data_IF_237199566852
#
_entry.id   IF_237199566852
#
_cell.length_a   1.000
_cell.length_b   1.000
_cell.length_c   1.000
_cell.angle_alpha   90.00
_cell.angle_beta   90.00
_cell.angle_gamma   90.00
#
_symmetry.space_group_name_H-M   'P 1'
#
loop_
_entity.id
_entity.type
_entity.pdbx_description
1 polymer ?
#
# COMPACT_ATOMS: atom_id res chain seq x y z
N UNK A 1 20.71 7.25 7.38
CA UNK A 1 19.51 6.30 6.95
C UNK A 1 21.32 5.45 7.25
N UNK A 2 21.97 4.49 7.75
CA UNK A 2 22.86 3.68 7.35
C UNK A 2 22.29 2.72 6.23
N UNK A 3 23.38 2.57 4.86
CA UNK A 3 23.68 1.46 3.84
C UNK A 3 24.66 0.52 4.25
N UNK A 4 24.16 -0.58 4.44
CA UNK A 4 24.69 -1.87 4.70
C UNK A 4 25.67 -1.83 4.41
N UNK A 5 27.04 -1.98 4.73
CA UNK A 5 28.13 -1.90 3.61
C UNK A 5 28.80 -3.20 3.32
N UNK A 6 28.12 -4.36 4.07
CA UNK A 6 28.54 -5.75 3.72
C UNK A 6 27.28 -6.57 2.76
N UNK A 7 28.05 -6.87 1.69
CA UNK A 7 26.93 -8.19 1.25
C UNK A 7 26.24 -9.17 1.28
N UNK A 8 26.30 -9.35 2.32
CA UNK A 8 25.64 -10.70 2.94
C UNK A 8 24.70 -10.04 3.90
N UNK A 9 24.85 -8.63 4.92
CA UNK A 9 24.00 -7.90 5.37
C UNK A 9 23.00 -7.60 4.38
N UNK A 10 22.83 -7.06 3.09
CA UNK A 10 21.96 -6.72 2.42
C UNK A 10 22.00 -8.09 1.61
N UNK A 11 22.06 -8.77 1.37
CA UNK A 11 21.42 -10.25 1.53
C UNK A 11 20.30 -10.71 2.16
N UNK A 12 20.72 -11.00 3.62
CA UNK A 12 19.88 -11.11 4.81
C UNK A 12 18.86 -10.40 4.94
N UNK A 13 18.73 -8.95 4.53
CA UNK A 13 17.70 -7.76 4.47
C UNK A 13 17.18 -7.89 3.58
N UNK A 14 17.28 -8.15 2.32
CA UNK A 14 16.55 -8.54 1.13
C UNK A 14 15.66 -9.92 1.28
N UNK A 15 16.25 -10.92 1.57
CA UNK A 15 15.70 -12.06 2.62
C UNK A 15 14.22 -11.73 3.06
N UNK A 16 14.47 -11.04 4.19
CA UNK A 16 13.50 -10.27 5.10
C UNK A 16 12.68 -9.37 4.68
N UNK A 17 12.67 -8.42 3.74
CA UNK A 17 12.25 -7.39 3.30
C UNK A 17 10.77 -8.26 1.94
N UNK A 18 11.55 -9.05 1.86
CA UNK A 18 10.83 -10.43 0.63
C UNK A 18 9.96 -10.46 1.27
N UNK A 19 9.36 -11.07 2.48
CA UNK A 19 8.29 -11.60 3.25
C UNK A 19 7.71 -10.12 3.84
N UNK A 20 8.12 -9.30 4.39
CA UNK A 20 7.38 -8.04 5.05
C UNK A 20 6.95 -7.46 3.88
N UNK A 21 7.35 -7.23 2.37
CA UNK A 21 6.60 -6.50 1.85
C UNK A 21 4.81 -7.08 1.40
N UNK A 22 5.27 -8.29 1.25
CA UNK A 22 4.03 -9.29 1.15
C UNK A 22 2.84 -8.44 2.87
N UNK A 23 3.56 -9.24 4.00
CA UNK A 23 2.57 -8.01 5.19
C UNK A 23 1.98 -6.67 4.83
N UNK A 24 2.67 -6.08 4.52
CA UNK A 24 2.79 -4.68 4.61
C UNK A 24 1.82 -4.36 3.51
N UNK A 25 1.74 -4.63 2.08
CA UNK A 25 1.35 -4.44 0.93
C UNK A 25 0.15 -4.80 0.61
N UNK A 26 -0.68 -6.08 1.05
CA UNK A 26 -1.53 -7.13 0.66
C UNK A 26 -2.58 -6.89 2.42
N UNK A 27 -1.73 -7.07 3.17
CA UNK A 27 -2.48 -7.32 4.85
C UNK A 27 -2.71 -6.65 5.37
N UNK A 28 -1.77 -5.39 5.57
CA UNK A 28 -2.43 -3.72 6.52
C UNK A 28 -3.27 -2.83 5.95
N UNK A 29 -4.09 -2.74 6.12
CA UNK A 29 -5.31 -1.65 5.89
C UNK A 29 -4.36 -0.25 5.16
N UNK A 30 -4.78 -0.16 4.50
CA UNK A 30 -4.47 1.30 3.57
C UNK A 30 -5.60 2.11 2.71
N UNK A 31 -5.80 3.07 3.33
CA UNK A 31 -6.50 4.79 3.20
C UNK A 31 -6.16 4.88 1.63
N UNK A 32 -7.02 4.91 0.57
CA UNK A 32 -6.35 5.99 -0.57
C UNK A 32 -7.14 7.14 -0.82
N UNK A 33 -6.25 8.16 -0.61
CA UNK A 33 -6.91 9.43 -1.39
C UNK A 33 -7.42 9.14 -2.36
N UNK A 34 -8.98 8.98 -2.83
CA UNK A 34 -9.94 8.88 -4.06
C UNK A 34 -9.77 10.11 -4.74
N UNK A 35 -10.66 11.46 -3.95
CA UNK A 35 -10.17 12.39 -5.03
C UNK A 35 -9.68 14.40 -4.10
N UNK A 36 -8.96 15.27 -4.64
CA UNK A 36 -8.52 16.13 -4.14
C UNK A 36 -9.41 17.14 -4.56
N UNK A 37 -10.19 18.06 -4.27
CA UNK A 37 -10.92 19.50 -4.85
C UNK A 37 -10.31 20.45 -4.23
N UNK A 38 -9.95 21.44 -4.86
CA UNK A 38 -9.72 22.94 -4.43
C UNK A 38 -10.53 23.75 -4.39
N UNK A 39 -11.06 24.30 -3.67
CA UNK A 39 -12.12 25.35 -4.17
C UNK A 39 -11.61 26.73 -3.13
N UNK A 40 -10.79 27.28 -3.86
CA UNK A 40 -9.96 28.35 -3.46
C UNK A 40 -9.58 28.14 -2.37
N UNK A 41 -8.89 28.67 -1.46
CA UNK A 41 -8.37 28.89 0.27
C UNK A 41 -8.56 26.84 0.64
N UNK A 42 -9.65 26.31 0.17
CA UNK A 42 -9.93 25.14 0.65
C UNK A 42 -9.79 23.81 -0.02
N UNK A 43 -9.17 23.09 0.45
CA UNK A 43 -8.69 21.85 -0.07
C UNK A 43 -9.53 20.56 0.54
N UNK A 44 -10.78 20.09 0.38
CA UNK A 44 -10.84 18.76 0.65
C UNK A 44 -10.69 17.76 0.02
N UNK A 45 -10.64 16.62 0.82
CA UNK A 45 -9.74 15.49 0.44
C UNK A 45 -10.77 14.15 0.81
N UNK A 46 -11.60 13.76 -0.40
CA UNK A 46 -12.08 12.57 -0.42
C UNK A 46 -11.02 11.00 -0.03
N UNK A 47 -11.37 10.58 1.01
CA UNK A 47 -11.01 9.38 1.25
C UNK A 47 -11.57 7.83 1.22
N UNK A 48 -11.43 7.03 0.76
CA UNK A 48 -11.79 5.46 0.60
C UNK A 48 -12.35 5.17 1.77
N UNK A 49 -12.73 4.07 1.69
CA UNK A 49 -13.17 3.19 3.36
C UNK A 49 -11.63 2.36 3.30
N UNK A 50 -10.58 2.36 4.35
CA UNK A 50 -10.04 1.41 5.14
C UNK A 50 -10.29 0.30 4.66
N UNK A 51 -9.59 -0.22 3.68
CA UNK A 51 -9.39 -1.94 3.52
C UNK A 51 -8.07 -2.60 3.23
N UNK A 52 -8.03 -3.30 3.03
CA UNK A 52 -6.96 -4.19 2.75
C UNK A 52 -6.75 -4.30 1.42
N UNK A 53 -5.70 -4.25 0.77
CA UNK A 53 -6.00 -4.64 -0.31
C UNK A 53 -6.06 -5.99 -1.29
N UNK A 54 -5.88 -6.89 -0.03
CA UNK A 54 -6.17 -8.12 -0.76
C UNK A 54 -8.07 -8.30 -1.12
N UNK A 55 -8.32 -7.72 0.03
CA UNK A 55 -10.00 -7.29 -0.28
C UNK A 55 -10.63 -6.52 -1.15
N UNK A 56 -10.15 -5.65 -1.36
CA UNK A 56 -10.02 -4.40 -2.72
C UNK A 56 -10.01 -5.17 -3.94
N UNK A 57 -8.58 -6.03 -3.89
CA UNK A 57 -8.54 -6.80 -5.20
C UNK A 57 -9.82 -8.21 -5.70
N UNK A 58 -10.16 -8.79 -4.53
CA UNK A 58 -11.57 -9.63 -5.21
C UNK A 58 -12.37 -8.74 -5.16
N UNK A 59 -12.78 -7.80 -4.27
CA UNK A 59 -14.01 -7.05 -4.67
C UNK A 59 -14.00 -6.22 -6.73
N UNK A 60 -12.59 -5.68 -6.82
CA UNK A 60 -12.80 -5.62 -8.00
C UNK A 60 -12.61 -6.73 -8.97
N UNK A 61 -12.00 -8.30 -8.81
CA UNK A 61 -12.26 -8.92 -9.60
C UNK A 61 -13.48 -9.90 -9.72
N UNK A 62 -14.49 -9.52 -8.48
CA UNK A 62 -15.52 -9.52 -8.87
C UNK A 62 -16.66 -9.18 -9.47
N UNK A 63 -16.52 -7.60 -9.62
CA UNK A 63 -16.84 -6.71 -10.79
C UNK A 63 -17.01 -7.39 -11.47
N UNK A 64 -15.89 -7.68 -11.91
CA UNK A 64 -14.87 -8.15 -13.49
C UNK A 64 -15.24 -9.11 -14.48
N UNK A 65 -16.39 -9.86 -13.48
CA UNK A 65 -16.72 -11.30 -14.41
C UNK A 65 -17.92 -11.08 -14.55
N UNK A 66 -19.07 -9.84 -14.13
CA UNK A 66 -20.30 -9.43 -14.95
C UNK A 66 -20.35 -9.01 -16.03
#
# INVERSE_FOLDING_TARGET
>A
MKMYDTHEEIRIMNKLYKVLRFYTNFFLPSMKLIEKIRMGSKVLKKYDKPETPYRRSIERCSIRRI
#
